data_IF_781894898735
#
_entry.id   IF_781894898735
#
_cell.length_a   1.000
_cell.length_b   1.000
_cell.length_c   1.000
_cell.angle_alpha   90.00
_cell.angle_beta   90.00
_cell.angle_gamma   90.00
#
_symmetry.space_group_name_H-M   'P 1'
#
loop_
_entity.id
_entity.type
_entity.pdbx_description
1 polymer ?
#
# COMPACT_ATOMS: atom_id res chain seq x y z
N UNK A 1 -12.93 -31.16 -5.16
CA UNK A 1 -13.30 -30.81 -3.74
C UNK A 1 -14.80 -29.83 -4.18
N UNK A 2 -14.14 -29.07 -4.93
CA UNK A 2 -15.53 -28.30 -5.49
C UNK A 2 -16.55 -28.71 -6.12
N UNK A 3 -15.77 -29.77 -7.39
CA UNK A 3 -17.28 -30.61 -8.03
C UNK A 3 -17.67 -31.73 -6.79
N UNK A 4 -16.90 -32.66 -6.13
CA UNK A 4 -17.41 -33.18 -5.22
C UNK A 4 -18.24 -32.81 -3.93
N UNK A 5 -18.31 -31.15 -3.60
CA UNK A 5 -19.20 -30.39 -2.44
C UNK A 5 -20.07 -29.83 -4.16
N UNK A 6 -20.61 -30.06 -5.16
CA UNK A 6 -21.51 -29.74 -5.99
C UNK A 6 -22.10 -31.03 -6.26
N UNK A 7 -21.56 -31.99 -6.15
CA UNK A 7 -22.25 -33.24 -6.33
C UNK A 7 -23.36 -33.38 -5.45
N UNK A 8 -22.62 -33.55 -4.08
CA UNK A 8 -22.98 -33.37 -2.46
C UNK A 8 -24.68 -32.73 -2.87
N UNK A 9 -24.20 -31.65 -3.37
CA UNK A 9 -25.90 -30.21 -3.30
C UNK A 9 -26.40 -30.67 -3.89
N UNK A 10 -26.27 -31.07 -5.16
CA UNK A 10 -26.77 -32.05 -5.85
C UNK A 10 -27.51 -33.16 -5.92
N UNK A 11 -27.15 -34.19 -4.82
CA UNK A 11 -27.45 -34.94 -4.62
C UNK A 11 -28.67 -34.89 -3.49
N UNK A 12 -28.40 -34.13 -2.24
CA UNK A 12 -28.95 -33.53 -1.46
C UNK A 12 -30.27 -33.13 -2.06
N UNK A 13 -30.53 -31.90 -3.41
CA UNK A 13 -31.66 -31.65 -3.93
C UNK A 13 -32.30 -32.41 -4.66
N UNK A 14 -31.83 -33.71 -4.93
CA UNK A 14 -32.08 -34.35 -5.80
C UNK A 14 -33.30 -35.84 -5.15
N UNK A 15 -32.74 -36.16 -3.87
CA UNK A 15 -33.46 -37.04 -3.23
C UNK A 15 -33.71 -36.65 -1.96
N UNK A 16 -34.28 -35.66 -1.85
CA UNK A 16 -35.25 -34.68 -0.36
C UNK A 16 -36.16 -36.06 0.35
N UNK A 17 -36.27 -37.16 -0.09
CA UNK A 17 -37.40 -38.25 0.73
C UNK A 17 -36.22 -38.89 1.37
N UNK A 18 -34.76 -39.18 1.22
CA UNK A 18 -34.16 -39.99 1.82
C UNK A 18 -33.76 -39.04 3.28
N UNK A 19 -34.11 -39.93 4.91
CA UNK A 19 -33.58 -39.57 5.90
C UNK A 19 -32.40 -39.06 6.47
N UNK A 20 -31.93 -38.66 5.39
CA UNK A 20 -30.45 -37.92 5.60
C UNK A 20 -30.57 -36.38 5.00
N UNK A 21 -30.79 -35.73 6.48
CA UNK A 21 -30.73 -34.83 6.59
C UNK A 21 -29.42 -34.02 6.09
N UNK A 22 -29.00 -34.14 4.66
CA UNK A 22 -27.51 -33.54 4.02
C UNK A 22 -27.12 -31.93 4.49
N UNK A 23 -28.40 -31.12 4.91
CA UNK A 23 -28.24 -29.85 5.15
C UNK A 23 -27.55 -29.49 6.89
N UNK A 24 -28.01 -30.51 7.60
CA UNK A 24 -27.74 -30.91 9.12
C UNK A 24 -26.44 -31.47 9.44
N UNK A 25 -25.88 -32.08 8.12
CA UNK A 25 -24.60 -32.94 8.35
C UNK A 25 -23.34 -31.70 8.35
N UNK A 26 -22.56 -31.69 9.95
CA UNK A 26 -21.54 -31.02 9.99
C UNK A 26 -20.31 -31.56 9.34
N UNK A 27 -20.56 -32.49 8.59
CA UNK A 27 -19.89 -32.75 7.34
C UNK A 27 -19.70 -31.23 6.10
N UNK A 28 -20.72 -31.37 6.00
CA UNK A 28 -20.94 -29.88 4.78
C UNK A 28 -20.12 -29.15 4.82
N UNK A 29 -20.70 -28.75 6.48
CA UNK A 29 -20.17 -26.79 7.24
C UNK A 29 -18.97 -27.38 7.23
N UNK A 30 -17.78 -28.14 7.35
CA UNK A 30 -16.50 -28.62 7.42
C UNK A 30 -15.95 -28.41 5.74
N UNK A 31 -16.48 -29.23 4.88
CA UNK A 31 -16.22 -29.28 3.48
C UNK A 31 -16.32 -27.68 2.93
N UNK A 32 -17.13 -26.89 3.42
CA UNK A 32 -17.40 -25.40 2.72
C UNK A 32 -16.38 -24.40 3.55
N UNK A 33 -15.89 -24.99 4.99
CA UNK A 33 -15.23 -24.08 5.04
C UNK A 33 -13.63 -24.72 4.71
N UNK A 34 -13.10 -25.83 4.28
CA UNK A 34 -12.00 -26.23 4.03
C UNK A 34 -11.87 -25.73 2.11
N UNK A 35 -12.99 -25.47 1.50
CA UNK A 35 -12.96 -25.08 0.16
C UNK A 35 -12.71 -23.18 0.41
N UNK A 36 -13.25 -22.88 1.15
CA UNK A 36 -13.38 -21.09 1.31
C UNK A 36 -11.83 -20.86 2.04
N UNK A 37 -11.45 -21.68 2.83
CA UNK A 37 -9.63 -21.67 3.22
C UNK A 37 -8.53 -21.63 1.93
N UNK A 38 -8.93 -22.70 1.02
CA UNK A 38 -8.05 -22.84 0.09
C UNK A 38 -8.22 -22.14 -1.00
N UNK A 39 -9.32 -21.51 -1.45
CA UNK A 39 -9.50 -19.87 -2.10
C UNK A 39 -8.66 -18.55 -2.13
N UNK A 40 -9.02 -18.55 -0.04
CA UNK A 40 -8.01 -17.79 0.47
C UNK A 40 -6.65 -17.69 0.16
N UNK A 41 -6.07 -18.97 0.34
CA UNK A 41 -4.68 -19.15 0.58
C UNK A 41 -4.02 -19.27 -1.05
N UNK A 42 -4.47 -19.80 -1.94
CA UNK A 42 -4.60 -19.42 -3.71
C UNK A 42 -4.92 -18.12 -3.50
N UNK A 43 -5.64 -17.37 -3.29
CA UNK A 43 -6.26 -15.98 -3.02
C UNK A 43 -4.73 -15.17 -2.88
N UNK A 44 -4.41 -15.44 -1.94
CA UNK A 44 -2.76 -14.64 -1.27
C UNK A 44 -1.74 -15.35 -2.16
N UNK A 45 -1.51 -16.62 -2.31
CA UNK A 45 -0.57 -16.45 -3.14
C UNK A 45 -0.18 -15.99 -4.34
N UNK A 46 -1.09 -16.03 -5.32
CA UNK A 46 -1.47 -15.15 -6.71
C UNK A 46 -0.67 -13.91 -6.38
N UNK A 47 -1.83 -13.44 -5.16
CA UNK A 47 -1.24 -11.79 -4.97
C UNK A 47 0.21 -11.46 -4.89
N UNK A 48 0.48 -12.46 -4.35
CA UNK A 48 2.34 -12.33 -3.91
C UNK A 48 3.04 -12.55 -4.70
N UNK A 49 2.37 -13.46 -5.87
CA UNK A 49 2.96 -13.71 -7.28
C UNK A 49 2.84 -13.03 -8.24
N UNK A 50 1.87 -12.02 -8.09
CA UNK A 50 1.88 -10.61 -9.09
C UNK A 50 2.21 -9.86 -8.40
N UNK A 51 2.77 -8.86 -7.17
CA UNK A 51 3.69 -8.38 -6.80
C UNK A 51 5.08 -8.35 -6.94
N UNK A 52 5.19 -9.73 -6.68
CA UNK A 52 7.14 -10.31 -7.36
C UNK A 52 7.13 -9.86 -8.81
N UNK A 53 6.03 -9.92 -9.56
CA UNK A 53 6.05 -9.91 -11.06
C UNK A 53 5.78 -8.27 -11.48
N UNK A 54 4.76 -7.78 -10.72
CA UNK A 54 4.06 -6.50 -11.58
C UNK A 54 4.81 -5.40 -10.51
N UNK A 55 5.43 -5.63 -9.30
CA UNK A 55 5.73 -4.81 -8.57
C UNK A 55 4.71 -4.07 -7.73
N UNK A 56 5.28 -3.38 -6.67
CA UNK A 56 4.10 -2.42 -5.36
C UNK A 56 4.16 -1.30 -5.98
N UNK A 57 3.14 -0.47 -6.17
CA UNK A 57 3.30 1.27 -6.28
C UNK A 57 2.91 1.65 -5.05
N UNK A 58 3.92 2.61 -4.49
CA UNK A 58 3.97 2.99 -3.48
C UNK A 58 3.68 4.94 -3.85
N UNK A 59 3.15 5.34 -3.48
CA UNK A 59 2.96 6.48 -3.69
C UNK A 59 4.03 7.46 -2.28
N UNK A 60 4.31 8.43 -2.41
CA UNK A 60 5.32 9.13 -1.07
C UNK A 60 4.55 10.26 -1.00
N UNK A 61 3.35 10.51 -0.12
CA UNK A 61 2.82 11.97 0.37
C UNK A 61 3.09 12.66 1.31
N UNK A 62 2.82 13.86 1.38
CA UNK A 62 3.41 14.50 2.95
C UNK A 62 3.27 16.01 2.40
N UNK A 63 3.66 17.03 3.69
CA UNK A 63 3.62 18.81 3.26
C UNK A 63 4.90 18.66 2.51
N UNK A 64 4.99 19.81 2.15
CA UNK A 64 6.36 20.62 1.88
C UNK A 64 7.27 20.42 2.62
N UNK A 65 9.10 19.91 2.21
CA UNK A 65 9.86 20.13 3.14
C UNK A 65 9.98 19.19 3.90
N UNK A 66 8.49 18.43 4.33
CA UNK A 66 8.90 17.09 5.28
C UNK A 66 9.76 16.00 4.46
N UNK A 67 10.57 16.55 3.34
CA UNK A 67 11.53 14.76 3.21
C UNK A 67 11.63 14.41 2.42
N UNK A 68 10.42 14.07 1.73
CA UNK A 68 9.89 13.38 0.96
C UNK A 68 10.92 13.09 -0.51
N UNK A 69 11.61 14.22 -0.98
CA UNK A 69 12.51 14.00 -2.31
C UNK A 69 13.65 13.10 -0.96
N UNK A 70 14.25 13.48 -0.08
CA UNK A 70 15.60 12.83 0.49
C UNK A 70 15.17 11.34 0.69
N UNK A 71 13.80 11.40 1.18
CA UNK A 71 13.61 10.02 1.29
C UNK A 71 13.50 8.91 -0.22
N UNK A 72 13.31 9.49 -1.26
CA UNK A 72 12.92 9.44 -2.26
C UNK A 72 14.22 8.70 -3.06
N UNK A 73 15.39 9.71 -3.06
CA UNK A 73 16.88 9.59 -3.12
C UNK A 73 17.22 8.22 -2.21
N UNK A 74 17.07 8.74 -0.62
CA UNK A 74 17.96 7.84 -0.13
C UNK A 74 17.39 6.06 -0.66
N UNK A 75 15.76 5.59 -0.69
CA UNK A 75 15.62 4.42 -1.33
C UNK A 75 16.08 3.77 -2.69
N UNK A 76 16.27 5.06 -3.63
CA UNK A 76 16.90 4.73 -4.85
C UNK A 76 18.30 4.48 -4.46
N UNK A 77 18.84 5.27 -3.60
CA UNK A 77 20.78 4.43 -3.59
C UNK A 77 20.86 3.33 -2.80
N UNK A 78 19.47 2.71 -2.15
CA UNK A 78 19.47 1.32 -1.90
C UNK A 78 19.39 0.42 -2.92
N UNK A 79 20.63 -0.38 -3.74
CA UNK A 79 20.85 -1.25 -4.28
C UNK A 79 19.58 -0.82 -5.67
N UNK A 80 20.10 -0.03 -6.20
CA UNK A 80 19.38 0.53 -7.21
C UNK A 80 19.63 0.00 -8.79
N UNK A 81 19.34 -1.04 -8.49
CA UNK A 81 19.28 -1.90 -10.15
C UNK A 81 18.14 -1.35 -11.46
N UNK A 82 19.00 -0.35 -12.19
CA UNK A 82 18.61 0.01 -13.09
C UNK A 82 16.95 1.01 -13.33
N UNK A 83 17.34 1.82 -12.72
CA UNK A 83 16.20 2.98 -13.34
C UNK A 83 16.76 2.97 -15.16
N UNK A 84 15.68 2.59 -15.80
CA UNK A 84 15.29 2.94 -17.21
C UNK A 84 14.08 4.10 -17.24
N UNK A 85 15.04 5.14 -17.75
CA UNK A 85 13.96 6.46 -17.99
C UNK A 85 13.37 5.89 -18.76
N UNK A 86 11.87 5.86 -19.36
CA UNK A 86 11.10 5.65 -20.51
C UNK A 86 11.12 6.65 -21.13
N UNK A 87 11.76 6.78 -22.52
CA UNK A 87 11.69 8.54 -22.67
C UNK A 87 10.04 8.62 -23.41
N UNK A 88 9.58 9.98 -23.03
CA UNK A 88 8.55 10.42 -23.43
C UNK A 88 7.23 11.10 -22.91
N UNK A 89 7.73 11.22 -21.83
CA UNK A 89 6.47 11.50 -21.04
C UNK A 89 7.38 13.01 -20.49
N UNK A 90 7.77 14.26 -20.42
CA UNK A 90 8.38 15.50 -20.09
C UNK A 90 7.06 16.27 -19.23
N UNK A 91 6.01 15.74 -19.10
CA UNK A 91 5.06 16.73 -17.60
C UNK A 91 4.54 15.34 -17.09
N UNK A 92 4.83 14.29 -16.63
CA UNK A 92 4.19 13.29 -16.09
C UNK A 92 4.49 12.81 -14.83
N UNK A 93 3.86 12.51 -13.68
CA UNK A 93 4.86 12.74 -12.45
C UNK A 93 5.71 11.88 -12.51
N UNK A 94 7.20 11.85 -11.87
CA UNK A 94 8.40 11.09 -11.66
C UNK A 94 7.55 9.97 -10.94
N UNK A 95 8.17 8.99 -11.94
CA UNK A 95 8.04 7.53 -11.62
C UNK A 95 9.00 7.08 -11.66
N UNK A 96 9.61 6.88 -10.50
CA UNK A 96 11.04 5.90 -9.94
C UNK A 96 10.53 4.33 -9.68
N UNK A 97 11.57 3.59 -10.67
CA UNK A 97 11.62 2.15 -10.89
C UNK A 97 12.55 1.51 -9.60
N UNK A 98 12.16 1.25 -8.39
CA UNK A 98 13.76 0.98 -6.98
C UNK A 98 13.04 -1.07 -7.62
N UNK A 99 14.00 -1.80 -7.27
CA UNK A 99 14.14 -2.89 -6.34
C UNK A 99 14.39 -2.85 -5.09
N UNK A 100 13.68 -3.53 -4.36
CA UNK A 100 14.27 -3.77 -2.96
C UNK A 100 13.86 -5.44 -2.21
N UNK A 101 15.08 -6.08 -2.12
CA UNK A 101 15.22 -6.87 -1.99
C UNK A 101 14.86 -8.05 -3.71
N UNK A 102 14.65 -7.86 -4.49
CA UNK A 102 14.73 -9.06 -5.95
C UNK A 102 13.01 -7.99 -6.09
N UNK A 103 12.16 -7.37 -5.31
CA UNK A 103 10.79 -6.15 -5.73
C UNK A 103 10.76 -5.63 -6.03
N UNK A 104 10.42 -5.51 -7.14
CA UNK A 104 9.85 -3.76 -8.16
C UNK A 104 9.19 -2.93 -6.82
N UNK A 105 9.80 -1.79 -7.33
CA UNK A 105 9.18 -0.75 -6.44
C UNK A 105 8.89 0.31 -7.72
N UNK A 106 7.51 1.17 -8.01
CA UNK A 106 6.91 1.93 -8.46
C UNK A 106 6.76 2.88 -7.75
N UNK A 107 7.45 4.33 -7.62
CA UNK A 107 7.49 5.11 -6.58
C UNK A 107 7.29 6.25 -7.35
N UNK A 108 5.91 7.09 -6.79
CA UNK A 108 5.20 8.50 -6.97
C UNK A 108 5.55 9.68 -6.49
N UNK A 109 6.52 10.06 -6.59
CA UNK A 109 6.35 11.47 -5.54
C UNK A 109 5.79 12.77 -6.20
N UNK A 110 4.68 13.12 -4.93
CA UNK A 110 3.61 13.98 -5.04
C UNK A 110 4.51 15.15 -4.99
N UNK A 111 5.32 15.91 -4.89
CA UNK A 111 6.06 16.75 -4.39
C UNK A 111 6.33 17.70 -6.25
N UNK A 112 6.59 16.82 -6.93
CA UNK A 112 6.78 17.41 -8.06
C UNK A 112 5.23 18.16 -8.91
N UNK A 113 4.22 17.94 -7.99
CA UNK A 113 2.68 18.24 -8.42
C UNK A 113 3.09 19.97 -8.31
N UNK A 114 3.72 20.27 -7.29
CA UNK A 114 3.27 21.73 -6.93
C UNK A 114 3.74 23.25 -7.17
N UNK A 115 4.27 23.21 -8.57
CA UNK A 115 5.26 24.17 -8.73
C UNK A 115 4.54 24.81 -10.22
N UNK A 116 3.14 25.65 -10.12
CA UNK A 116 2.22 26.76 -10.72
C UNK A 116 1.67 27.55 -10.17
N UNK A 117 1.37 28.64 -9.66
CA UNK A 117 0.07 29.43 -9.06
C UNK A 117 -0.66 29.27 -9.87
N UNK A 118 -2.15 28.96 -9.35
CA UNK A 118 -3.21 29.84 -9.65
C UNK A 118 -4.15 28.36 -10.11
N UNK A 119 -4.86 28.62 -11.78
CA UNK A 119 -4.92 26.68 -11.94
C UNK A 119 -4.63 25.45 -11.68
N UNK A 120 -3.01 25.47 -11.86
CA UNK A 120 -2.01 24.51 -11.72
C UNK A 120 -2.52 23.35 -10.42
N UNK A 121 -2.98 24.62 -9.32
CA UNK A 121 -2.75 23.83 -8.16
C UNK A 121 -4.09 22.77 -7.73
N UNK A 122 -5.51 23.14 -8.14
CA UNK A 122 -5.87 22.33 -8.36
C UNK A 122 -6.00 21.03 -9.56
N UNK A 123 -5.46 21.13 -10.28
CA UNK A 123 -4.71 20.18 -11.14
C UNK A 123 -3.74 18.86 -10.49
N UNK A 124 -3.22 19.75 -10.06
CA UNK A 124 -2.03 18.60 -8.83
C UNK A 124 -2.57 18.04 -8.29
N UNK A 125 -3.54 19.11 -7.45
CA UNK A 125 -3.89 17.89 -6.60
C UNK A 125 -5.23 16.70 -6.63
N UNK A 126 -5.66 17.25 -8.02
CA UNK A 126 -6.51 16.38 -8.69
C UNK A 126 -5.71 15.11 -9.11
N UNK A 127 -4.90 15.41 -9.62
CA UNK A 127 -3.41 14.25 -9.69
C UNK A 127 -2.75 13.31 -9.06
N UNK A 128 -2.82 14.24 -7.91
CA UNK A 128 -2.12 13.79 -6.77
C UNK A 128 -3.07 12.52 -6.30
N UNK A 129 -4.42 12.88 -5.97
CA UNK A 129 -5.63 11.94 -5.70
C UNK A 129 -5.83 10.81 -6.50
N UNK A 130 -5.38 11.41 -7.81
CA UNK A 130 -6.01 10.20 -8.63
C UNK A 130 -4.71 8.78 -8.39
N UNK A 131 -3.55 9.64 -8.41
CA UNK A 131 -2.37 8.54 -7.92
C UNK A 131 -2.75 7.71 -6.58
N UNK A 132 -2.83 8.28 -5.86
CA UNK A 132 -3.04 7.97 -4.62
C UNK A 132 -4.23 6.89 -4.45
N UNK A 133 -5.57 6.79 -5.46
CA UNK A 133 -6.30 6.07 -5.44
C UNK A 133 -6.17 4.77 -6.18
N UNK A 134 -4.73 5.15 -6.81
CA UNK A 134 -4.41 3.60 -7.28
C UNK A 134 -3.00 2.82 -6.72
N UNK A 135 -2.63 3.98 -5.52
CA UNK A 135 -1.36 3.08 -4.98
C UNK A 135 -1.78 1.77 -4.31
N UNK A 136 -0.82 0.96 -3.84
CA UNK A 136 -0.83 -0.60 -3.29
C UNK A 136 -0.48 0.01 -1.63
N UNK A 137 0.15 1.48 -1.70
CA UNK A 137 0.65 1.44 -0.17
C UNK A 137 0.49 3.28 0.01
N UNK A 138 0.59 4.02 0.51
CA UNK A 138 0.98 4.94 1.13
C UNK A 138 1.66 5.30 1.77
N UNK A 139 2.96 6.05 1.90
CA UNK A 139 4.18 6.81 2.84
C UNK A 139 3.85 8.06 2.96
N UNK A 140 3.26 8.37 3.92
CA UNK A 140 2.95 9.87 4.61
C UNK A 140 3.89 10.56 5.18
N UNK A 141 4.46 11.17 5.03
CA UNK A 141 6.21 11.25 5.14
C UNK A 141 5.74 12.63 6.53
N UNK A 142 6.09 13.15 7.69
CA UNK A 142 5.70 13.85 8.18
C UNK A 142 6.91 14.66 8.50
N UNK A 143 7.30 15.80 8.72
CA UNK A 143 8.73 16.50 9.47
C UNK A 143 8.30 16.48 11.09
N UNK A 144 9.29 15.35 11.59
CA UNK A 144 9.05 15.25 13.10
C UNK A 144 9.57 16.05 13.97
N UNK A 145 10.66 17.41 13.07
CA UNK A 145 10.96 18.48 14.03
C UNK A 145 10.47 19.60 13.99
N UNK A 146 9.06 19.82 13.36
CA UNK A 146 8.01 20.33 13.22
C UNK A 146 6.70 19.92 13.85
N UNK A 147 6.51 20.49 15.11
CA UNK A 147 5.12 20.32 16.20
C UNK A 147 3.52 20.79 14.71
N UNK A 148 3.72 21.65 14.62
CA UNK A 148 2.70 21.76 13.28
C UNK A 148 2.38 20.38 12.98
N UNK A 149 3.41 20.56 11.65
CA UNK A 149 3.38 19.39 10.97
C UNK A 149 2.75 17.75 11.61
N UNK A 150 3.43 17.66 12.87
CA UNK A 150 2.48 16.72 13.85
C UNK A 150 1.13 16.90 14.39
N UNK A 151 0.67 18.08 14.54
CA UNK A 151 -0.47 17.93 15.13
C UNK A 151 -1.62 18.32 13.86
N UNK A 152 -0.74 18.43 12.71
CA UNK A 152 -2.09 18.26 11.42
C UNK A 152 -2.28 17.19 10.40
N UNK A 153 -1.69 16.00 10.88
CA UNK A 153 -1.53 14.80 10.83
C UNK A 153 -3.01 14.34 10.39
N UNK A 154 -3.91 14.15 11.32
CA UNK A 154 -5.10 13.94 11.58
C UNK A 154 -6.37 14.68 10.28
N UNK A 155 -5.93 15.73 9.88
CA UNK A 155 -6.30 16.31 8.75
C UNK A 155 -5.93 16.07 7.48
N UNK A 156 -4.17 16.02 7.57
CA UNK A 156 -3.82 16.11 6.21
C UNK A 156 -4.44 14.62 5.58
N UNK A 157 -4.50 13.40 6.91
CA UNK A 157 -5.32 12.17 6.19
C UNK A 157 -6.50 12.28 5.70
N UNK A 158 -7.63 12.82 6.14
CA UNK A 158 -8.71 12.99 5.26
C UNK A 158 -8.85 13.03 4.05
N UNK A 159 -7.54 12.97 3.08
CA UNK A 159 -7.20 13.36 2.02
C UNK A 159 -6.82 11.64 1.59
N UNK A 160 -6.65 11.15 2.36
CA UNK A 160 -5.98 9.73 1.81
C UNK A 160 -7.08 8.33 2.02
N UNK A 161 -7.57 7.95 1.00
CA UNK A 161 -8.62 7.03 0.90
C UNK A 161 -8.42 6.02 1.97
N UNK A 162 -9.21 5.79 3.01
CA UNK A 162 -9.26 5.02 4.05
C UNK A 162 -9.48 3.27 3.33
N UNK A 163 -9.68 3.07 2.32
CA UNK A 163 -8.96 1.98 1.66
C UNK A 163 -7.62 1.37 1.42
N UNK A 164 -7.04 2.24 1.63
CA UNK A 164 -5.19 2.44 0.68
C UNK A 164 -4.33 2.03 2.21
N UNK A 165 -3.49 1.10 2.36
CA UNK A 165 -2.94 0.85 3.30
C UNK A 165 -1.47 2.10 3.46
N UNK A 166 -1.28 2.62 4.76
CA UNK A 166 -0.89 3.95 5.10
C UNK A 166 -0.10 3.12 6.18
N UNK A 167 1.13 3.95 5.76
CA UNK A 167 2.33 3.87 6.78
C UNK A 167 3.05 5.33 6.85
N UNK A 168 2.63 5.86 8.33
CA UNK A 168 3.67 7.35 8.69
C UNK A 168 5.07 7.36 9.10
N UNK A 169 5.71 8.52 8.17
CA UNK A 169 7.37 8.17 8.23
C UNK A 169 7.67 9.71 8.89
N UNK A 170 7.57 9.26 10.01
CA UNK A 170 8.39 10.78 10.69
C UNK A 170 9.16 10.76 10.68
N UNK A 171 9.97 11.47 9.53
CA UNK A 171 11.43 12.19 8.82
C UNK A 171 12.37 12.78 10.13
N UNK A 172 13.23 13.35 9.88
CA UNK A 172 14.19 14.01 10.54
C UNK A 172 14.11 14.37 11.96
N UNK A 173 14.36 12.76 12.34
CA UNK A 173 14.78 12.61 13.93
C UNK A 173 15.90 13.10 14.12
N UNK A 174 16.91 13.10 13.43
CA UNK A 174 18.08 13.89 13.81
C UNK A 174 18.59 14.90 14.00
N UNK A 175 16.49 15.79 14.00
CA UNK A 175 16.68 16.92 14.38
C UNK A 175 15.53 17.46 15.60
N UNK A 176 14.46 16.60 15.64
CA UNK A 176 13.70 16.14 16.82
C UNK A 176 13.84 15.30 18.00
N UNK A 177 15.25 14.61 18.15
CA UNK A 177 15.68 13.60 18.98
C UNK A 177 14.88 12.50 19.17
N UNK A 178 14.21 11.98 18.44
CA UNK A 178 13.51 10.99 18.97
C UNK A 178 14.69 9.39 18.30
N UNK A 179 14.59 8.47 18.42
CA UNK A 179 15.70 7.44 18.46
C UNK A 179 14.43 6.50 16.89
N UNK A 180 15.53 5.79 15.97
CA UNK A 180 15.40 5.22 15.20
C UNK A 180 14.18 3.79 15.21
N UNK A 181 12.54 3.86 15.10
CA UNK A 181 11.94 2.83 15.31
C UNK A 181 10.71 2.79 14.50
N UNK A 182 10.32 1.35 14.53
CA UNK A 182 9.38 0.98 14.20
C UNK A 182 7.82 0.72 14.91
N UNK A 183 6.94 1.21 14.73
CA UNK A 183 5.51 0.69 15.28
C UNK A 183 4.67 0.28 14.52
N UNK A 184 4.56 -1.02 15.05
CA UNK A 184 3.20 -1.97 14.49
C UNK A 184 2.05 -1.98 14.99
N UNK A 185 1.15 -1.28 14.89
CA UNK A 185 -0.26 -1.92 15.13
C UNK A 185 -0.70 -1.30 16.57
N UNK A 186 -0.43 -0.16 16.87
CA UNK A 186 -1.14 1.15 18.35
C UNK A 186 -1.74 2.36 16.91
N UNK A 187 -2.40 2.47 16.35
CA UNK A 187 -3.04 3.05 16.00
C UNK A 187 -3.97 2.79 14.51
N UNK A 188 -4.06 4.01 13.69
CA UNK A 188 -4.67 3.76 12.16
C UNK A 188 -4.00 3.41 11.70
N UNK A 189 -2.56 3.47 11.79
CA UNK A 189 -1.32 3.08 10.60
C UNK A 189 -0.11 3.02 11.25
N UNK A 190 0.57 1.58 10.67
CA UNK A 190 1.96 1.63 11.31
C UNK A 190 3.05 2.87 11.18
N UNK A 191 4.04 2.95 12.19
CA UNK A 191 4.53 4.34 11.97
C UNK A 191 6.05 4.07 11.88
N UNK A 192 7.03 5.04 11.19
CA UNK A 192 8.28 4.77 11.15
C UNK A 192 8.97 5.84 11.36
N UNK A 193 10.15 6.30 12.22
CA UNK A 193 10.95 6.91 12.65
C UNK A 193 12.29 6.76 12.11
N UNK A 194 12.59 7.99 11.35
CA UNK A 194 14.08 7.58 10.55
C UNK A 194 14.69 9.02 10.56
N UNK A 195 16.08 9.17 9.96
CA UNK A 195 16.36 10.35 8.97
C UNK A 195 16.59 9.91 7.94
N UNK A 196 16.32 10.76 6.99
CA UNK A 196 16.36 10.36 5.42
C UNK A 196 17.53 10.66 4.81
N UNK A 197 18.46 11.96 5.53
CA UNK A 197 19.90 12.23 5.53
C UNK A 197 20.85 12.33 5.67
N UNK A 198 20.60 11.10 7.31
CA UNK A 198 21.47 10.60 7.83
C UNK A 198 21.40 8.83 7.46
N UNK A 199 20.59 8.53 6.79
CA UNK A 199 20.34 7.09 6.46
C UNK A 199 20.16 6.12 7.70
N UNK A 200 19.64 6.94 8.44
CA UNK A 200 18.89 6.00 9.35
C UNK A 200 17.35 5.70 9.80
#
# INVERSE_FOLDING_TARGET
RVLELRLWIEAAIDFPEEEIDFLADRALGTRMQDVRQRFTDLAETARQGALLRDGLTVVIAGRPNAGKSSLLNRLAGYDAAIVTPTPGTTRDVLRERIAIDGMPLHILDTAGLRESPDEAEAEGIRRARHEISRADRVLFVVDAADPQAVAAIEDDLQHVPAKIPLTLVFNKIDRSGDAVRVEAGQGPAPRAYLSAEQGA
#
